data_IF_351659437407
#
_entry.id   IF_351659437407
#
_cell.length_a   1.000
_cell.length_b   1.000
_cell.length_c   1.000
_cell.angle_alpha   90.00
_cell.angle_beta   90.00
_cell.angle_gamma   90.00
#
_symmetry.space_group_name_H-M   'P 1'
#
loop_
_entity.id
_entity.type
_entity.pdbx_description
1 polymer ?
#
# COMPACT_ATOMS: atom_id res chain seq x y z
N UNK A 1 -8.13 16.20 7.79
CA UNK A 1 -6.82 16.01 7.78
C UNK A 1 -5.85 17.22 9.01
N UNK A 2 -5.66 16.91 10.21
CA UNK A 2 -4.96 17.39 11.12
C UNK A 2 -3.76 18.39 10.54
N UNK A 3 -3.46 19.27 11.22
CA UNK A 3 -2.64 20.33 10.56
C UNK A 3 -0.77 19.43 10.93
N UNK A 4 -0.64 18.78 12.37
CA UNK A 4 0.26 18.25 12.97
C UNK A 4 0.48 16.49 11.75
N UNK A 5 -0.72 16.33 11.30
CA UNK A 5 -0.61 15.33 10.37
C UNK A 5 0.25 15.48 8.95
N UNK A 6 -0.08 16.66 8.71
CA UNK A 6 0.67 17.46 7.45
C UNK A 6 1.69 17.89 7.58
N UNK A 7 2.21 18.57 8.58
CA UNK A 7 3.67 18.65 9.18
C UNK A 7 4.72 17.58 9.29
N UNK A 8 4.16 16.28 9.97
CA UNK A 8 5.10 14.96 10.22
C UNK A 8 5.20 14.38 8.64
N UNK A 9 4.08 14.83 7.44
CA UNK A 9 4.34 14.26 6.17
C UNK A 9 5.47 15.06 5.47
N UNK A 10 5.53 16.41 5.93
CA UNK A 10 6.13 17.38 4.98
C UNK A 10 8.13 16.89 5.39
N UNK A 11 8.02 16.71 6.60
CA UNK A 11 9.16 16.29 7.44
C UNK A 11 9.45 15.07 6.95
N UNK A 12 8.91 14.38 6.80
CA UNK A 12 8.92 12.57 6.25
C UNK A 12 9.86 13.03 5.09
N UNK A 13 8.94 14.00 4.32
CA UNK A 13 9.38 14.06 2.89
C UNK A 13 10.82 14.75 2.16
N UNK A 14 10.70 15.26 3.81
CA UNK A 14 12.50 16.36 3.48
C UNK A 14 13.44 15.10 3.87
N UNK A 15 13.29 14.44 4.51
CA UNK A 15 14.24 13.34 5.11
C UNK A 15 14.46 12.50 3.85
N UNK A 16 13.06 11.56 3.02
CA UNK A 16 13.34 10.80 2.51
C UNK A 16 14.13 11.85 1.36
N UNK A 17 13.71 12.57 0.60
CA UNK A 17 14.21 13.65 -0.36
C UNK A 17 16.03 13.56 0.24
N UNK A 18 16.46 13.82 1.04
CA UNK A 18 17.67 13.73 1.81
C UNK A 18 18.79 12.80 1.68
N UNK A 19 18.16 11.56 1.71
CA UNK A 19 18.61 10.43 1.66
C UNK A 19 18.45 9.78 0.41
N UNK A 20 17.49 9.79 -0.31
CA UNK A 20 16.98 8.83 -1.97
C UNK A 20 16.66 10.75 -2.73
N UNK A 21 17.82 11.32 -3.02
CA UNK A 21 17.42 13.10 -3.62
C UNK A 21 16.86 12.26 -4.97
N UNK A 22 17.31 11.53 -6.03
CA UNK A 22 16.97 10.62 -7.25
C UNK A 22 15.49 10.34 -7.09
N UNK A 23 15.11 9.58 -6.08
CA UNK A 23 13.62 8.62 -5.82
C UNK A 23 12.69 9.20 -5.95
N UNK A 24 12.71 10.65 -5.01
CA UNK A 24 11.28 11.04 -5.00
C UNK A 24 11.28 12.49 -5.04
N UNK A 25 9.92 12.87 -5.91
CA UNK A 25 9.35 14.19 -6.26
C UNK A 25 8.37 14.52 -5.44
N UNK A 26 8.04 16.05 -5.41
CA UNK A 26 6.86 16.55 -5.08
C UNK A 26 5.12 15.59 -5.89
N UNK A 27 5.66 14.91 -7.02
CA UNK A 27 3.93 14.16 -7.47
C UNK A 27 4.22 13.05 -6.28
N UNK A 28 5.42 12.43 -5.86
CA UNK A 28 5.39 11.59 -4.63
C UNK A 28 4.85 11.61 -3.59
N UNK A 29 5.04 13.07 -2.87
CA UNK A 29 4.27 13.75 -1.65
C UNK A 29 3.00 13.60 -2.22
N UNK A 30 2.59 14.36 -3.06
CA UNK A 30 1.25 14.87 -3.06
C UNK A 30 0.49 13.33 -3.67
N UNK A 31 0.85 12.49 -4.15
CA UNK A 31 0.54 11.06 -4.25
C UNK A 31 -0.24 10.44 -3.26
N UNK A 32 0.80 10.74 -1.98
CA UNK A 32 0.81 10.40 -0.76
C UNK A 32 -0.28 11.11 0.12
N UNK A 33 -0.17 12.24 -0.11
CA UNK A 33 -1.46 12.83 0.55
C UNK A 33 -3.03 12.68 0.07
N UNK A 34 -2.91 12.89 -1.37
CA UNK A 34 -4.01 12.28 -1.94
C UNK A 34 -5.30 11.24 -1.64
N UNK A 35 -4.30 10.30 -1.28
CA UNK A 35 -4.25 8.65 -0.83
C UNK A 35 -4.91 8.59 0.62
N UNK A 36 -3.86 9.38 1.50
CA UNK A 36 -4.07 9.92 2.83
C UNK A 36 -5.69 10.68 3.25
N UNK A 37 -5.76 11.71 1.86
CA UNK A 37 -6.97 12.24 2.36
C UNK A 37 -8.18 11.81 2.20
N UNK A 38 -8.33 10.53 1.19
CA UNK A 38 -10.14 9.43 1.16
C UNK A 38 -10.03 8.69 2.33
N UNK A 39 -9.32 8.30 3.23
CA UNK A 39 -9.62 8.22 4.92
C UNK A 39 -9.90 6.35 4.78
N UNK A 40 -9.52 6.01 3.56
CA UNK A 40 -9.87 4.64 3.42
C UNK A 40 -9.83 3.41 4.19
N UNK A 41 -9.09 3.94 5.24
CA UNK A 41 -9.00 3.04 6.43
C UNK A 41 -9.34 3.17 7.79
N UNK A 42 -10.48 4.33 7.64
CA UNK A 42 -11.40 5.05 8.67
C UNK A 42 -10.84 5.69 9.68
N UNK A 43 -9.66 5.69 9.85
CA UNK A 43 -8.82 6.43 11.02
C UNK A 43 -7.68 7.75 9.66
N UNK A 44 -7.42 8.66 9.80
CA UNK A 44 -6.38 9.60 9.40
C UNK A 44 -4.91 8.90 9.26
N UNK A 45 -4.35 8.73 11.01
CA UNK A 45 -3.26 8.18 10.94
C UNK A 45 -2.91 6.72 10.57
N UNK A 46 -3.97 6.12 10.21
CA UNK A 46 -3.69 4.68 9.14
C UNK A 46 -4.19 4.98 7.80
N UNK A 47 -4.54 6.09 7.29
CA UNK A 47 -4.66 6.50 5.66
C UNK A 47 -3.35 6.96 5.49
N UNK A 48 -2.76 7.62 6.49
CA UNK A 48 -1.49 8.59 5.98
C UNK A 48 -0.25 7.65 5.96
N UNK A 49 -0.33 6.88 7.31
CA UNK A 49 0.97 5.76 7.18
C UNK A 49 1.01 4.73 5.94
N UNK A 50 -0.46 4.65 5.19
CA UNK A 50 -0.63 3.79 4.38
C UNK A 50 -0.18 4.21 3.13
N UNK A 51 -0.51 5.80 2.93
CA UNK A 51 -0.32 6.58 1.71
C UNK A 51 0.99 6.44 1.49
N UNK A 52 2.02 6.96 2.97
CA UNK A 52 2.98 7.32 2.96
C UNK A 52 3.95 5.82 2.71
N UNK A 53 3.85 4.68 3.22
CA UNK A 53 4.04 3.48 2.38
C UNK A 53 4.11 3.15 1.19
N UNK A 54 2.84 3.47 0.61
CA UNK A 54 2.49 3.37 -0.99
C UNK A 54 3.36 3.93 -1.77
N UNK A 55 3.64 5.37 -1.51
CA UNK A 55 4.19 6.24 -2.50
C UNK A 55 5.74 6.22 -1.82
N UNK A 56 6.16 6.29 -1.05
CA UNK A 56 7.79 6.00 -0.51
C UNK A 56 8.47 4.38 -0.87
N UNK A 57 7.61 3.14 -0.35
CA UNK A 57 8.45 2.11 -0.89
C UNK A 57 8.41 1.71 -2.43
N UNK A 58 7.88 1.45 -2.88
CA UNK A 58 7.27 0.75 -4.04
C UNK A 58 8.49 0.91 -4.95
N UNK A 59 9.63 1.88 -4.97
CA UNK A 59 10.64 2.28 -6.00
C UNK A 59 11.93 1.87 -5.30
N UNK A 60 11.75 1.37 -4.04
CA UNK A 60 13.34 1.40 -3.14
C UNK A 60 13.92 -0.58 -3.23
N UNK A 61 15.19 -0.44 -3.47
CA UNK A 61 15.53 -1.73 -3.18
C UNK A 61 15.55 -2.36 -1.44
N UNK A 62 15.75 -3.48 -1.09
CA UNK A 62 15.07 -4.27 -0.47
C UNK A 62 15.58 -3.69 1.56
N UNK A 63 16.93 -3.12 1.19
CA UNK A 63 17.96 -2.52 2.20
C UNK A 63 17.16 -0.82 2.43
N UNK A 64 16.90 -0.71 1.55
CA UNK A 64 16.10 0.99 1.73
C UNK A 64 14.81 0.44 2.25
N UNK A 65 13.86 -0.17 1.50
CA UNK A 65 12.34 -0.10 2.38
C UNK A 65 13.14 -1.01 3.52
N UNK A 66 13.19 -1.16 3.82
CA UNK A 66 13.71 -1.59 5.68
C UNK A 66 13.93 -0.85 6.42
N UNK A 67 14.52 0.64 5.68
CA UNK A 67 15.23 1.76 6.54
C UNK A 67 14.12 2.81 6.75
N UNK A 68 12.96 3.16 5.45
CA UNK A 68 11.88 3.42 5.32
C UNK A 68 11.13 3.30 5.91
N UNK A 69 10.73 1.88 5.79
CA UNK A 69 9.52 1.23 7.08
C UNK A 69 9.64 1.50 8.53
N UNK A 70 11.10 1.20 8.91
CA UNK A 70 11.52 1.34 10.20
C UNK A 70 11.27 2.50 10.50
N UNK A 71 11.39 4.34 9.76
CA UNK A 71 11.30 5.30 9.65
C UNK A 71 9.68 5.78 9.50
N UNK A 72 8.88 5.05 8.90
CA UNK A 72 7.43 5.39 8.67
C UNK A 72 6.93 4.87 10.26
N UNK A 73 7.31 3.77 10.59
CA UNK A 73 6.33 3.14 12.10
C UNK A 73 7.07 4.51 13.23
N UNK A 74 8.40 4.60 13.20
CA UNK A 74 8.77 5.59 14.00
C UNK A 74 7.68 7.06 13.92
N UNK A 75 7.40 7.40 12.52
CA UNK A 75 6.71 9.16 12.36
C UNK A 75 5.04 8.57 12.58
N UNK A 76 4.78 7.70 12.04
CA UNK A 76 3.60 7.49 12.30
C UNK A 76 2.78 6.63 12.62
N UNK A 77 3.01 6.81 13.92
CA UNK A 77 2.85 5.55 15.21
C UNK A 77 1.05 5.55 15.06
N UNK A 78 0.79 3.91 14.29
CA UNK A 78 -0.32 3.17 14.10
C UNK A 78 -0.34 1.98 13.98
N UNK A 79 -1.27 1.59 14.81
CA UNK A 79 -1.58 -0.08 15.29
C UNK A 79 -2.25 -0.68 14.37
N UNK A 80 -1.30 -1.05 13.82
CA UNK A 80 -1.13 -2.11 11.97
C UNK A 80 -2.53 -3.09 12.13
N UNK A 81 -2.39 -3.48 13.40
CA UNK A 81 -3.40 -5.00 13.71
C UNK A 81 -5.15 -4.57 13.45
N UNK A 82 -5.00 -3.52 13.28
CA UNK A 82 -6.75 -2.61 13.72
C UNK A 82 -7.32 -3.83 11.96
N UNK A 83 -8.32 -4.07 12.43
CA UNK A 83 -8.96 -4.64 10.95
C UNK A 83 -10.04 -3.24 9.97
N UNK A 84 -9.13 -3.58 9.09
CA UNK A 84 -9.78 -2.61 8.08
C UNK A 84 -11.64 -2.49 8.04
N UNK A 85 -12.27 -1.35 8.36
CA UNK A 85 -13.30 -1.71 8.12
C UNK A 85 -14.09 -2.09 6.68
N UNK A 86 -15.38 -2.87 6.74
CA UNK A 86 -15.94 -3.37 5.37
C UNK A 86 -16.32 -2.05 5.08
N UNK A 87 -16.27 -1.54 3.30
CA UNK A 87 -16.71 -1.07 2.77
C UNK A 87 -18.68 -0.94 3.08
N UNK A 88 -19.43 0.40 2.66
CA UNK A 88 -20.83 0.15 2.86
C UNK A 88 -21.70 -0.90 2.23
N UNK A 89 -20.82 -0.90 0.87
CA UNK A 89 -21.39 -1.85 -0.18
C UNK A 89 -20.64 -3.82 0.42
N UNK A 90 -20.46 -4.31 1.38
CA UNK A 90 -19.87 -4.98 1.72
C UNK A 90 -19.87 -6.65 0.57
N UNK A 91 -21.25 -6.63 0.37
CA UNK A 91 -21.76 -7.88 -0.47
C UNK A 91 -20.39 -7.76 -1.59
N UNK A 92 -20.56 -6.83 -2.45
CA UNK A 92 -19.15 -6.92 -3.38
C UNK A 92 -17.89 -6.76 -3.36
N UNK A 93 -17.74 -7.06 -2.18
CA UNK A 93 -16.12 -6.99 -1.70
C UNK A 93 -16.01 -8.29 -1.04
N UNK A 94 -14.72 -8.49 -1.62
CA UNK A 94 -13.83 -9.83 -1.13
C UNK A 94 -12.34 -9.15 -0.09
N UNK A 95 -12.41 -10.08 1.13
CA UNK A 95 -11.35 -9.33 1.81
C UNK A 95 -9.90 -10.56 1.29
N UNK A 96 -8.61 -9.69 0.96
CA UNK A 96 -7.43 -10.62 0.37
C UNK A 96 -6.69 -10.14 1.53
N UNK A 97 -5.74 -10.95 2.63
CA UNK A 97 -4.84 -10.57 3.09
C UNK A 97 -4.91 -9.22 4.08
N UNK A 98 -5.83 -9.23 4.42
CA UNK A 98 -6.39 -7.89 5.73
C UNK A 98 -7.27 -6.69 4.82
N UNK A 99 -6.85 -6.87 3.07
CA UNK A 99 -8.08 -5.34 2.36
C UNK A 99 -8.89 -6.22 1.51
N UNK A 100 -10.21 -4.71 1.40
CA UNK A 100 -11.36 -5.12 0.85
C UNK A 100 -10.76 -4.72 -0.41
N UNK A 101 -11.04 -5.93 -1.46
CA UNK A 101 -11.16 -5.54 -3.47
C UNK A 101 -12.02 -5.85 -3.49
N UNK A 102 -12.86 -4.90 -4.22
CA UNK A 102 -14.16 -4.84 -5.38
C UNK A 102 -14.18 -6.20 -5.84
N UNK A 103 -15.09 -7.49 -5.96
CA UNK A 103 -15.40 -8.38 -6.60
C UNK A 103 -15.74 -7.73 -8.43
N UNK A 104 -14.65 -8.47 -9.51
CA UNK A 104 -15.05 -8.75 -10.77
C UNK A 104 -16.50 -9.15 -10.83
N UNK A 105 -16.83 -9.52 -11.67
CA UNK A 105 -17.85 -10.39 -12.70
C UNK A 105 -17.94 -11.72 -12.61
N UNK A 106 -16.19 -12.05 -12.37
CA UNK A 106 -16.49 -13.61 -12.28
C UNK A 106 -16.12 -13.83 -10.64
N UNK A 107 -16.77 -14.91 -10.66
CA UNK A 107 -16.79 -15.44 -9.09
C UNK A 107 -15.21 -15.95 -8.77
N UNK A 108 -14.83 -15.75 -7.73
CA UNK A 108 -13.88 -16.09 -6.69
C UNK A 108 -13.35 -17.90 -7.23
N UNK A 109 -12.58 -18.57 -7.80
CA UNK A 109 -12.55 -19.80 -7.48
C UNK A 109 -11.31 -20.05 -7.21
N UNK A 110 -11.57 -21.61 -6.15
CA UNK A 110 -10.19 -21.94 -5.48
C UNK A 110 -9.66 -22.90 -5.73
N UNK A 111 -8.54 -22.81 -6.27
CA UNK A 111 -7.56 -23.64 -6.99
C UNK A 111 -6.61 -24.54 -5.68
N UNK A 112 -6.99 -25.57 -5.48
CA UNK A 112 -6.47 -26.65 -4.83
C UNK A 112 -4.99 -26.57 -4.73
N UNK A 113 -4.13 -26.56 -6.19
CA UNK A 113 -2.94 -27.02 -5.98
C UNK A 113 -2.27 -25.38 -6.64
N UNK A 114 -2.57 -24.30 -5.94
CA UNK A 114 -1.69 -22.98 -5.94
C UNK A 114 -1.67 -23.10 -4.41
N UNK A 115 0.01 -23.40 -4.71
CA UNK A 115 1.01 -23.56 -3.12
C UNK A 115 1.36 -22.10 -2.91
N UNK A 116 0.77 -21.70 -1.91
CA UNK A 116 0.33 -20.32 -1.03
C UNK A 116 2.17 -20.13 -0.08
N UNK A 117 2.85 -20.14 -0.27
CA UNK A 117 4.03 -19.80 -0.20
C UNK A 117 4.24 -17.92 0.78
N UNK A 118 5.42 -17.99 2.16
CA UNK A 118 5.04 -16.97 3.22
C UNK A 118 5.31 -15.69 1.65
N UNK A 119 6.06 -15.91 0.74
CA UNK A 119 6.48 -14.92 -0.15
C UNK A 119 5.44 -14.62 -1.12
N UNK A 120 4.65 -15.25 -1.11
CA UNK A 120 3.26 -15.23 -2.37
C UNK A 120 2.23 -13.99 -1.26
N UNK A 121 2.29 -14.91 0.31
CA UNK A 121 1.30 -14.16 0.90
C UNK A 121 1.70 -12.86 0.90
N UNK A 122 2.68 -12.45 1.34
CA UNK A 122 3.77 -11.02 1.06
C UNK A 122 3.27 -10.10 -0.34
N UNK A 123 3.50 -10.92 -0.99
CA UNK A 123 3.42 -10.15 -2.24
C UNK A 123 1.71 -10.16 -2.66
N UNK A 124 1.09 -11.02 -2.71
CA UNK A 124 -0.63 -10.76 -2.56
C UNK A 124 -1.16 -9.53 -1.74
N UNK A 125 -0.32 -9.51 -0.06
CA UNK A 125 -1.12 -8.43 0.58
C UNK A 125 -0.30 -6.87 -0.25
N UNK A 126 0.75 -6.71 -0.71
CA UNK A 126 1.00 -5.39 -1.17
C UNK A 126 0.30 -5.72 -2.21
N UNK A 127 0.06 -6.45 -3.35
CA UNK A 127 -1.22 -6.49 -4.55
C UNK A 127 -2.32 -5.85 -4.08
N UNK A 128 -2.96 -6.71 -3.14
CA UNK A 128 -4.24 -6.23 -2.28
C UNK A 128 -4.30 -5.12 -2.15
N UNK A 129 -3.24 -4.13 -1.00
CA UNK A 129 -3.40 -3.01 -0.91
C UNK A 129 -3.24 -2.08 -1.90
N UNK A 130 -2.94 -2.63 -2.72
CA UNK A 130 -2.41 -1.23 -4.00
C UNK A 130 -4.33 -1.29 -4.58
N UNK A 131 -4.72 -2.24 -5.01
CA UNK A 131 -5.70 -2.51 -5.24
C UNK A 131 -6.86 -2.10 -4.62
N UNK A 132 -7.09 -2.47 -3.69
CA UNK A 132 -8.15 -1.77 -2.65
C UNK A 132 -8.42 -0.41 -2.60
N UNK A 133 -7.34 0.40 -2.68
CA UNK A 133 -7.32 2.06 -3.21
C UNK A 133 -8.06 2.32 -4.31
N UNK A 134 -8.11 1.37 -5.51
CA UNK A 134 -8.76 1.86 -6.86
C UNK A 134 -8.26 2.54 -7.36
N UNK A 135 -7.06 3.59 -7.22
CA UNK A 135 -6.27 4.52 -7.73
C UNK A 135 -4.86 4.00 -8.32
N UNK A 136 -4.39 3.12 -8.01
CA UNK A 136 -2.63 2.50 -8.42
C UNK A 136 -2.51 1.40 -8.93
N UNK A 137 -3.34 1.46 -10.35
CA UNK A 137 -3.31 0.83 -11.34
C UNK A 137 -1.59 1.12 -12.17
N UNK A 138 -0.57 0.39 -11.58
CA UNK A 138 0.42 0.68 -11.85
C UNK A 138 1.27 -0.21 -12.42
N UNK A 139 1.32 -0.37 -13.71
CA UNK A 139 1.34 -1.60 -14.76
C UNK A 139 1.86 -3.02 -14.09
N UNK A 140 1.38 -3.98 -13.79
CA UNK A 140 2.30 -5.43 -13.06
C UNK A 140 2.85 -5.74 -14.51
N UNK A 141 4.03 -5.56 -13.98
CA UNK A 141 4.85 -5.96 -15.23
C UNK A 141 5.66 -7.38 -14.93
N UNK A 142 4.47 -8.20 -15.19
CA UNK A 142 4.57 -9.82 -16.26
C UNK A 142 5.52 -10.26 -16.69
N UNK A 143 7.10 -10.66 -15.87
CA UNK A 143 7.67 -11.57 -16.48
C UNK A 143 6.91 -13.08 -16.09
N UNK A 144 6.21 -12.81 -17.32
CA UNK A 144 5.59 -14.37 -17.72
C UNK A 144 6.98 -15.32 -18.10
N UNK A 145 6.66 -15.95 -16.92
CA UNK A 145 7.89 -17.55 -17.28
C UNK A 145 7.88 -18.30 -19.03
N UNK A 146 8.57 -17.80 -19.64
CA UNK A 146 8.56 -17.96 -21.20
C UNK A 146 8.82 -19.53 -21.02
N UNK A 147 7.95 -20.77 -20.78
CA UNK A 147 7.67 -21.77 -21.02
C UNK A 147 7.90 -22.53 -22.77
N UNK A 148 8.83 -22.23 -23.37
CA UNK A 148 9.05 -22.65 -24.55
C UNK A 148 9.25 -24.13 -24.71
N UNK A 149 7.91 -24.58 -25.84
CA UNK A 149 7.80 -25.90 -26.11
C UNK A 149 9.82 -26.60 -26.53
#
# INVERSE_FOLDING_TARGET
MKAAAVTNFVNFYLYAKQLYPSSYSLRTFCRGLCFAAENMFGSEDRSLYEGVSMAFLTNLDAEAKQKMRAKIAQTFRVQTNIPIPPPPEAADYVQVEGYWIQRGTNLPQEDSNYVVTKTVKSNLAEIARITSSGRFVSCLSSKTATYSP
#
